data_IF_031147246137
#
_entry.id   IF_031147246137
#
_cell.length_a   1.000
_cell.length_b   1.000
_cell.length_c   1.000
_cell.angle_alpha   90.00
_cell.angle_beta   90.00
_cell.angle_gamma   90.00
#
_symmetry.space_group_name_H-M   'P 1'
#
loop_
_entity.id
_entity.type
_entity.pdbx_description
1 polymer ?
#
# COMPACT_ATOMS: atom_id res chain seq x y z
N UNK A 1 16.96 58.69 1.55
CA UNK A 1 17.62 57.60 1.60
C UNK A 1 16.71 56.46 1.43
N UNK A 2 15.99 56.04 1.03
CA UNK A 2 16.88 54.89 -0.44
C UNK A 2 17.80 53.80 0.34
N UNK A 3 16.80 52.36 -0.20
CA UNK A 3 17.51 51.15 -0.90
C UNK A 3 16.72 49.93 0.41
N UNK A 4 15.69 49.17 -0.08
CA UNK A 4 15.61 48.92 -1.60
C UNK A 4 16.19 47.77 -1.75
N UNK A 5 14.76 46.64 -1.46
CA UNK A 5 14.75 44.80 -1.52
C UNK A 5 13.34 44.83 -2.29
N UNK A 6 13.53 44.13 -3.69
CA UNK A 6 12.59 44.11 -4.19
C UNK A 6 11.88 42.55 -4.28
N UNK A 7 10.37 42.64 -4.26
CA UNK A 7 9.50 41.70 -4.12
C UNK A 7 9.55 41.21 -5.77
N UNK A 8 10.44 39.93 -5.80
CA UNK A 8 10.26 39.01 -6.73
C UNK A 8 8.78 38.62 -7.05
N UNK A 9 7.77 38.90 -7.65
CA UNK A 9 6.75 38.61 -8.22
C UNK A 9 6.81 37.32 -9.30
N UNK A 10 6.88 36.19 -8.82
CA UNK A 10 6.97 34.99 -10.18
C UNK A 10 5.74 35.17 -10.91
N UNK A 11 5.48 35.28 -11.81
CA UNK A 11 4.07 35.01 -13.00
C UNK A 11 4.14 33.65 -13.30
N UNK A 12 3.27 33.38 -12.52
CA UNK A 12 2.55 31.78 -13.04
C UNK A 12 2.16 31.68 -14.41
N UNK A 13 3.18 31.67 -15.31
CA UNK A 13 2.92 31.19 -17.00
C UNK A 13 2.09 29.81 -17.52
N UNK A 14 1.25 29.54 -17.40
CA UNK A 14 0.49 28.88 -18.19
C UNK A 14 1.57 27.78 -18.88
N UNK A 15 1.84 26.39 -18.82
CA UNK A 15 1.62 25.69 -19.39
C UNK A 15 0.30 24.80 -19.76
N UNK A 16 -0.13 25.16 -20.89
CA UNK A 16 -0.98 24.44 -21.53
C UNK A 16 -1.26 22.85 -21.76
N UNK A 17 -1.75 22.12 -20.66
CA UNK A 17 -1.83 20.19 -21.10
C UNK A 17 -2.92 20.45 -22.32
N UNK A 18 -1.93 19.88 -22.93
CA UNK A 18 -2.64 18.99 -24.07
C UNK A 18 -3.33 17.64 -23.90
N UNK A 19 -5.10 17.91 -24.46
CA UNK A 19 -5.30 16.55 -24.10
C UNK A 19 -6.30 15.59 -25.61
N UNK A 20 -5.90 14.54 -25.41
CA UNK A 20 -6.06 13.76 -26.75
C UNK A 20 -7.43 13.04 -26.53
N UNK A 21 -8.29 13.66 -27.53
CA UNK A 21 -9.69 12.47 -27.59
C UNK A 21 -10.07 12.36 -29.10
N UNK A 22 -10.12 10.53 -28.38
CA UNK A 22 -10.13 10.19 -29.61
C UNK A 22 -12.01 10.09 -30.26
N UNK A 23 -11.90 10.12 -31.16
CA UNK A 23 -13.13 10.10 -31.76
C UNK A 23 -13.33 9.16 -33.48
N UNK A 24 -14.26 7.77 -33.54
CA UNK A 24 -13.80 7.42 -34.67
C UNK A 24 -13.74 8.09 -36.13
N UNK A 25 -12.71 7.45 -36.72
CA UNK A 25 -12.42 7.49 -38.32
C UNK A 25 -11.84 9.51 -38.07
N UNK A 26 -10.44 8.90 -38.29
CA UNK A 26 -9.51 9.08 -39.19
C UNK A 26 -9.33 10.81 -40.21
N UNK A 27 -8.96 11.89 -38.86
CA UNK A 27 -7.56 12.60 -39.16
C UNK A 27 -7.29 13.46 -37.55
N UNK A 28 -5.56 12.90 -36.88
CA UNK A 28 -5.98 14.19 -36.20
C UNK A 28 -5.15 15.09 -36.42
N UNK A 29 -6.27 16.25 -35.96
CA UNK A 29 -6.11 17.92 -36.13
C UNK A 29 -5.83 18.32 -34.70
N UNK A 30 -5.36 19.19 -34.57
CA UNK A 30 -4.84 20.10 -32.87
C UNK A 30 -5.86 21.64 -33.34
N UNK A 31 -6.84 21.13 -31.80
CA UNK A 31 -7.28 22.41 -31.48
C UNK A 31 -6.98 23.10 -30.67
N UNK A 32 -6.77 24.15 -30.36
CA UNK A 32 -6.71 24.83 -28.69
C UNK A 32 -8.35 24.59 -28.41
N UNK A 33 -7.69 25.18 -26.93
CA UNK A 33 -8.83 24.67 -25.84
C UNK A 33 -9.60 25.72 -25.62
N UNK A 34 -11.31 25.66 -25.97
CA UNK A 34 -11.90 26.68 -25.60
C UNK A 34 -12.05 26.86 -24.06
N UNK A 35 -11.84 28.13 -23.57
CA UNK A 35 -12.10 28.93 -22.61
C UNK A 35 -13.36 29.25 -21.43
N UNK A 36 -14.18 28.58 -21.82
CA UNK A 36 -15.56 28.38 -21.13
C UNK A 36 -15.75 27.29 -20.30
N UNK A 37 -14.96 26.31 -20.18
CA UNK A 37 -15.53 25.30 -19.18
C UNK A 37 -15.26 25.76 -17.75
N UNK A 38 -17.19 25.80 -17.68
CA UNK A 38 -17.24 26.09 -16.04
C UNK A 38 -16.58 24.98 -15.42
N UNK A 39 -15.76 25.28 -14.27
CA UNK A 39 -15.59 24.69 -12.51
C UNK A 39 -16.68 23.68 -12.57
N UNK A 40 -16.56 22.41 -12.83
CA UNK A 40 -17.05 21.16 -12.48
C UNK A 40 -16.32 21.03 -11.19
N UNK A 41 -16.73 21.42 -9.80
CA UNK A 41 -16.51 21.20 -8.50
C UNK A 41 -15.64 19.69 -8.54
N UNK A 42 -14.61 19.90 -7.57
CA UNK A 42 -13.34 18.28 -7.92
C UNK A 42 -14.71 17.46 -7.51
N UNK A 43 -14.91 16.37 -7.39
CA UNK A 43 -15.90 15.12 -6.35
C UNK A 43 -15.16 14.82 -5.23
N UNK A 44 -16.19 15.15 -4.44
CA UNK A 44 -15.84 15.03 -3.12
C UNK A 44 -15.30 13.51 -2.52
N UNK A 45 -13.99 13.70 -2.31
CA UNK A 45 -13.22 12.01 -1.82
C UNK A 45 -13.61 11.83 -0.50
N UNK A 46 -15.01 11.99 0.04
CA UNK A 46 -15.74 11.89 1.50
C UNK A 46 -16.65 10.65 0.69
N UNK A 47 -16.33 9.59 1.38
CA UNK A 47 -17.60 8.34 1.29
C UNK A 47 -18.47 8.54 1.78
N UNK A 48 -19.69 8.17 1.21
CA UNK A 48 -21.06 8.87 1.65
C UNK A 48 -21.30 8.12 2.87
N UNK A 49 -22.25 8.28 3.78
CA UNK A 49 -22.30 7.93 5.69
C UNK A 49 -23.04 6.23 5.46
N UNK A 50 -21.59 6.12 6.62
CA UNK A 50 -22.42 4.24 7.16
C UNK A 50 -22.30 3.65 6.02
N UNK A 51 -21.13 3.41 4.83
CA UNK A 51 -20.94 2.55 4.15
C UNK A 51 -20.18 0.75 5.15
N UNK A 52 -20.14 -0.42 5.46
CA UNK A 52 -19.86 -1.34 5.14
C UNK A 52 -18.31 -1.05 4.43
N UNK A 53 -17.38 -2.26 4.74
CA UNK A 53 -16.06 -1.83 4.72
C UNK A 53 -15.65 -1.97 3.26
N UNK A 54 -16.61 -2.85 2.90
CA UNK A 54 -16.44 -3.46 1.41
C UNK A 54 -17.32 -2.71 0.07
N UNK A 55 -18.64 -2.48 0.33
CA UNK A 55 -19.06 -1.14 -0.32
C UNK A 55 -18.07 0.32 0.32
N UNK A 56 -17.95 0.66 1.08
CA UNK A 56 -16.87 1.73 1.30
C UNK A 56 -16.04 1.99 -0.50
N UNK A 57 -15.15 0.46 0.62
CA UNK A 57 -13.71 0.19 -0.72
C UNK A 57 -14.24 0.64 -1.99
N UNK A 58 -15.16 -0.08 -3.04
CA UNK A 58 -15.63 -0.53 -3.85
C UNK A 58 -16.19 1.26 -3.99
N UNK A 59 -16.76 1.98 -3.68
CA UNK A 59 -17.04 3.18 -3.95
C UNK A 59 -15.95 4.29 -3.88
N UNK A 60 -14.66 3.95 -3.75
CA UNK A 60 -13.65 4.47 -3.18
C UNK A 60 -13.24 4.16 -4.75
N UNK A 61 -12.96 2.89 -5.18
CA UNK A 61 -12.09 2.15 -6.26
C UNK A 61 -13.11 3.43 -7.43
N UNK A 62 -14.28 3.32 -7.43
CA UNK A 62 -14.99 3.89 -8.64
C UNK A 62 -14.86 5.36 -8.59
N UNK A 63 -14.61 5.91 -7.24
CA UNK A 63 -14.72 7.53 -7.02
C UNK A 63 -12.91 8.03 -7.40
N UNK A 64 -12.17 7.25 -7.50
CA UNK A 64 -10.52 7.84 -7.68
C UNK A 64 -10.03 7.68 -9.12
N UNK A 65 -9.38 8.17 -9.65
CA UNK A 65 -8.71 7.92 -10.64
C UNK A 65 -7.61 6.73 -10.81
N UNK A 66 -7.70 5.42 -11.40
CA UNK A 66 -6.90 4.30 -11.73
C UNK A 66 -5.08 5.19 -12.17
N UNK A 67 -4.07 4.61 -11.86
CA UNK A 67 -2.92 4.59 -12.52
C UNK A 67 -2.65 3.56 -13.59
N UNK A 68 -2.16 3.82 -14.70
CA UNK A 68 -2.56 3.18 -15.51
C UNK A 68 -1.21 3.18 -15.93
N UNK A 69 -0.31 2.30 -16.20
CA UNK A 69 1.35 2.07 -16.98
C UNK A 69 1.69 1.29 -17.93
N UNK A 70 2.82 1.42 -18.64
CA UNK A 70 3.34 0.19 -19.09
C UNK A 70 4.57 -0.11 -18.40
N UNK A 71 5.10 -1.34 -17.46
CA UNK A 71 5.78 -1.86 -16.79
C UNK A 71 7.43 -1.60 -18.00
N UNK A 72 8.15 -1.01 -17.36
CA UNK A 72 9.88 -0.68 -17.37
C UNK A 72 10.55 -1.91 -17.21
N UNK A 73 11.85 -2.15 -17.85
CA UNK A 73 12.30 -3.00 -17.60
C UNK A 73 12.12 -4.51 -18.19
N UNK A 74 11.63 -5.13 -19.18
CA UNK A 74 11.01 -6.05 -19.65
C UNK A 74 11.88 -6.37 -20.57
N UNK A 75 13.23 -5.70 -21.22
CA UNK A 75 14.03 -6.80 -21.67
C UNK A 75 14.71 -7.21 -20.77
N UNK A 76 15.21 -7.39 -19.78
CA UNK A 76 16.29 -7.84 -18.93
C UNK A 76 15.31 -9.17 -18.27
N UNK A 77 16.92 -9.81 -17.43
CA UNK A 77 16.15 -10.67 -16.55
C UNK A 77 15.45 -12.25 -17.19
N UNK A 78 15.31 -12.00 -18.71
CA UNK A 78 14.49 -13.36 -18.66
C UNK A 78 13.09 -13.13 -18.68
N UNK A 79 12.59 -11.62 -18.30
CA UNK A 79 11.18 -11.20 -18.33
C UNK A 79 10.45 -11.65 -19.59
N UNK A 80 11.07 -11.73 -20.90
CA UNK A 80 10.41 -11.84 -21.98
C UNK A 80 9.84 -13.15 -22.02
N UNK A 81 9.90 -14.54 -21.31
CA UNK A 81 9.66 -15.61 -21.44
C UNK A 81 7.59 -15.55 -20.73
N UNK A 82 8.05 -14.92 -19.78
CA UNK A 82 6.92 -14.76 -18.63
C UNK A 82 5.85 -13.76 -19.02
N UNK A 83 6.39 -12.90 -19.89
CA UNK A 83 5.10 -11.99 -19.89
C UNK A 83 4.08 -12.42 -21.02
N UNK A 84 4.50 -13.04 -21.97
CA UNK A 84 3.58 -13.57 -22.91
C UNK A 84 2.21 -14.49 -22.33
N UNK A 85 2.68 -14.68 -20.79
CA UNK A 85 1.81 -16.16 -20.21
C UNK A 85 1.12 -15.29 -19.42
N UNK A 86 0.91 -14.04 -19.15
CA UNK A 86 0.38 -13.24 -18.30
C UNK A 86 -0.69 -12.97 -18.93
N UNK A 87 -1.99 -13.22 -18.01
CA UNK A 87 -3.56 -13.20 -18.28
C UNK A 87 -4.13 -12.23 -17.66
N UNK A 88 -4.74 -11.16 -18.84
CA UNK A 88 -5.62 -10.05 -18.22
C UNK A 88 -6.80 -10.48 -16.92
N UNK A 89 -6.63 -9.62 -15.94
CA UNK A 89 -7.28 -9.28 -14.71
C UNK A 89 -6.38 -10.40 -13.62
N UNK A 90 -4.97 -10.92 -14.53
CA UNK A 90 -3.80 -11.10 -12.89
C UNK A 90 -3.67 -10.65 -11.75
N UNK A 91 -3.86 -10.45 -10.64
CA UNK A 91 -3.35 -9.82 -9.75
C UNK A 91 -1.73 -9.16 -9.99
N UNK A 92 -1.25 -8.19 -9.45
CA UNK A 92 -0.07 -7.85 -9.53
C UNK A 92 0.75 -7.02 -8.41
N UNK A 93 1.67 -7.15 -7.44
CA UNK A 93 2.06 -6.31 -6.51
C UNK A 93 3.21 -5.25 -7.38
N UNK A 94 2.85 -3.78 -6.75
CA UNK A 94 3.80 -2.76 -7.21
C UNK A 94 4.44 -2.73 -5.53
N UNK A 95 5.69 -2.98 -5.22
CA UNK A 95 6.27 -2.68 -4.36
C UNK A 95 7.84 -2.14 -4.44
N UNK A 96 7.75 -0.97 -3.76
CA UNK A 96 8.91 -0.47 -3.00
C UNK A 96 10.22 -1.08 -2.90
N UNK A 97 11.16 -0.83 -3.94
CA UNK A 97 12.68 -1.27 -4.03
C UNK A 97 13.67 -0.39 -2.83
N UNK A 98 13.38 -0.22 -1.74
CA UNK A 98 14.31 0.85 -1.21
C UNK A 98 16.37 0.71 -1.89
N UNK A 99 16.79 -0.38 -1.34
CA UNK A 99 17.67 -0.91 -1.71
C UNK A 99 18.23 -1.27 -3.14
N UNK A 100 17.23 -0.35 -4.11
CA UNK A 100 17.35 -0.84 -5.40
C UNK A 100 19.03 0.19 -5.88
N UNK A 101 20.10 -1.05 -6.41
CA UNK A 101 21.21 0.50 -6.95
C UNK A 101 21.53 0.94 -7.80
N UNK A 102 20.38 0.94 -8.82
CA UNK A 102 19.61 2.01 -10.01
C UNK A 102 19.33 3.34 -9.14
N UNK A 103 17.64 3.36 -8.78
CA UNK A 103 17.02 4.42 -8.19
C UNK A 103 16.32 3.83 -6.54
N UNK A 104 16.47 4.38 -5.99
CA UNK A 104 15.92 4.28 -4.46
C UNK A 104 14.60 4.25 -4.13
N UNK A 105 13.81 4.95 -5.11
CA UNK A 105 12.66 5.01 -5.36
C UNK A 105 11.82 4.52 -6.35
N UNK A 106 12.63 3.03 -6.77
CA UNK A 106 12.19 2.25 -7.94
C UNK A 106 11.00 1.38 -7.06
N UNK A 107 9.62 1.34 -7.51
CA UNK A 107 8.59 0.53 -7.36
C UNK A 107 9.04 -0.53 -8.38
N UNK A 108 9.05 -1.88 -8.02
CA UNK A 108 9.44 -3.14 -8.39
C UNK A 108 7.71 -3.66 -8.59
N UNK A 109 7.44 -4.41 -9.96
CA UNK A 109 6.29 -5.12 -10.64
C UNK A 109 6.37 -6.20 -10.39
N UNK A 110 5.76 -7.19 -9.57
CA UNK A 110 5.61 -8.64 -9.21
C UNK A 110 3.93 -9.20 -9.53
N UNK A 111 4.33 -10.50 -9.81
CA UNK A 111 3.11 -11.51 -9.30
C UNK A 111 2.88 -12.03 -7.83
N UNK A 112 1.73 -11.99 -7.44
CA UNK A 112 1.42 -12.18 -6.12
C UNK A 112 2.32 -13.75 -5.65
N UNK A 113 2.44 -14.74 -6.45
CA UNK A 113 3.66 -15.37 -6.69
C UNK A 113 5.15 -15.27 -6.41
N UNK A 114 5.31 -14.08 -6.34
CA UNK A 114 6.65 -13.45 -6.48
C UNK A 114 7.64 -13.32 -7.89
N UNK A 115 7.21 -13.44 -9.10
CA UNK A 115 7.69 -13.46 -9.98
C UNK A 115 7.92 -12.20 -10.44
N UNK A 116 9.25 -11.65 -11.04
CA UNK A 116 9.44 -10.12 -10.98
C UNK A 116 8.82 -10.06 -12.66
N UNK A 117 8.39 -8.85 -12.86
CA UNK A 117 7.53 -8.66 -14.31
C UNK A 117 8.50 -7.26 -14.80
N UNK A 118 9.03 -6.17 -13.95
CA UNK A 118 9.44 -4.92 -14.34
C UNK A 118 9.47 -4.58 -13.19
N UNK A 119 9.13 -2.80 -13.60
CA UNK A 119 9.10 -1.66 -12.70
C UNK A 119 8.08 -0.71 -13.31
N UNK A 120 7.98 0.07 -12.20
CA UNK A 120 7.14 1.03 -12.16
C UNK A 120 8.22 2.51 -12.93
N UNK A 121 7.96 2.76 -14.04
CA UNK A 121 8.35 4.18 -15.07
C UNK A 121 9.03 4.84 -13.87
N UNK A 122 10.19 5.27 -13.80
CA UNK A 122 11.17 5.95 -12.93
C UNK A 122 10.32 7.38 -12.60
N UNK A 123 10.17 7.99 -13.94
CA UNK A 123 9.21 9.58 -13.57
C UNK A 123 7.99 9.44 -12.83
N UNK A 124 7.46 8.29 -12.76
CA UNK A 124 6.06 8.06 -11.95
C UNK A 124 6.04 7.43 -10.79
N UNK A 125 7.37 6.93 -10.25
CA UNK A 125 7.53 6.65 -8.97
C UNK A 125 6.64 7.15 -7.62
N UNK A 126 7.40 8.25 -8.01
CA UNK A 126 6.51 8.94 -6.66
C UNK A 126 4.93 9.15 -6.52
N UNK A 127 4.22 8.65 -7.45
CA UNK A 127 2.52 8.06 -7.72
C UNK A 127 2.45 7.49 -5.99
N UNK A 128 3.51 6.35 -5.95
CA UNK A 128 3.22 5.37 -5.20
C UNK A 128 3.66 5.71 -3.60
N UNK A 129 2.63 5.94 -2.27
CA UNK A 129 2.35 6.13 -1.50
C UNK A 129 2.88 5.16 -0.77
N UNK A 130 2.53 3.75 -0.63
CA UNK A 130 2.17 3.15 0.46
C UNK A 130 3.79 2.05 -0.28
N UNK A 131 4.40 1.16 0.64
CA UNK A 131 5.21 0.43 0.38
C UNK A 131 4.72 -0.72 -0.29
N UNK A 132 3.44 -1.20 -0.36
CA UNK A 132 2.89 -1.98 -1.19
C UNK A 132 1.88 -1.89 -1.70
N UNK A 133 1.39 -1.83 -3.02
CA UNK A 133 -0.14 -1.34 -3.62
C UNK A 133 -0.24 -2.54 -4.57
N UNK A 134 -1.90 -2.95 -4.42
CA UNK A 134 -2.29 -4.20 -5.18
C UNK A 134 -2.89 -3.30 -6.70
N UNK A 135 -2.55 -4.13 -7.92
CA UNK A 135 -3.32 -4.01 -8.97
C UNK A 135 -4.04 -5.11 -10.34
N UNK A 136 -3.71 -5.00 -11.29
CA UNK A 136 -3.73 -6.09 -12.29
C UNK A 136 -3.13 -5.62 -13.81
N UNK A 137 -3.02 -7.22 -14.17
CA UNK A 137 -2.88 -7.05 -15.49
C UNK A 137 -3.85 -6.34 -16.57
N UNK A 138 -3.86 -5.49 -17.43
CA UNK A 138 -4.97 -4.87 -18.17
C UNK A 138 -4.79 -5.29 -19.82
N UNK A 139 -3.51 -5.51 -20.09
CA UNK A 139 -3.53 -6.25 -21.24
C UNK A 139 -1.68 -6.60 -21.71
N UNK A 140 -1.57 -7.82 -22.27
CA UNK A 140 -0.51 -8.04 -23.12
C UNK A 140 -0.24 -7.98 -24.30
N UNK A 141 0.88 -7.94 -24.94
CA UNK A 141 0.81 -7.30 -26.47
C UNK A 141 2.25 -6.93 -26.81
N UNK A 142 2.28 -7.10 -27.96
CA UNK A 142 3.82 -6.89 -28.97
C UNK A 142 3.85 -5.11 -28.12
N UNK A 143 5.04 -4.88 -28.05
CA UNK A 143 5.71 -3.54 -28.27
C UNK A 143 5.62 -3.57 -29.95
N UNK A 144 5.29 -2.12 -29.75
CA UNK A 144 5.14 -1.78 -31.79
C UNK A 144 7.04 -1.95 -31.59
N UNK A 145 7.16 -2.59 -32.93
CA UNK A 145 8.41 -2.24 -33.71
C UNK A 145 9.79 -3.34 -32.85
N UNK A 146 9.53 -3.65 -32.34
CA UNK A 146 10.57 -4.64 -31.35
C UNK A 146 10.50 -6.30 -31.17
N UNK A 147 9.66 -6.68 -31.99
CA UNK A 147 9.33 -8.28 -31.19
C UNK A 147 9.37 -8.42 -30.16
N UNK A 148 9.16 -7.77 -29.04
CA UNK A 148 9.17 -7.76 -27.52
C UNK A 148 7.98 -7.82 -26.98
N UNK A 149 7.28 -8.51 -25.81
CA UNK A 149 6.02 -8.43 -25.15
C UNK A 149 6.07 -7.45 -24.25
N UNK A 150 5.28 -6.21 -24.10
CA UNK A 150 4.91 -5.79 -23.06
C UNK A 150 3.30 -6.15 -22.47
N UNK A 151 3.76 -4.74 -21.04
CA UNK A 151 2.42 -5.11 -19.90
C UNK A 151 1.67 -3.76 -19.89
N UNK A 152 0.89 -4.19 -19.76
CA UNK A 152 -0.26 -2.41 -19.11
C UNK A 152 -0.52 -2.81 -17.91
N UNK A 153 -0.29 -2.16 -17.15
CA UNK A 153 -1.35 -2.68 -15.98
C UNK A 153 -1.75 -1.62 -15.00
N UNK A 154 -2.78 -1.79 -14.20
CA UNK A 154 -3.71 -0.66 -13.16
C UNK A 154 -3.56 -0.88 -11.78
N UNK A 155 -3.11 0.15 -11.08
CA UNK A 155 -3.22 0.00 -9.19
C UNK A 155 -4.12 1.66 -8.87
N UNK A 156 -4.56 1.34 -8.19
CA UNK A 156 -5.06 2.74 -7.27
C UNK A 156 -3.80 2.95 -6.12
N UNK A 157 -2.67 3.74 -6.49
CA UNK A 157 -1.35 3.89 -5.57
C UNK A 157 -1.38 4.86 -4.00
N UNK A 158 -3.08 5.28 -4.31
CA UNK A 158 -3.34 5.94 -3.08
C UNK A 158 -4.25 5.72 -2.16
N UNK A 159 -4.91 4.28 -2.70
CA UNK A 159 -5.65 3.28 -1.59
C UNK A 159 -4.81 2.24 -1.03
N UNK A 160 -4.92 2.68 0.70
CA UNK A 160 -3.99 1.02 1.46
C UNK A 160 -4.60 0.22 0.91
N UNK A 161 -3.48 -1.41 0.52
CA UNK A 161 -3.53 -2.18 0.45
C UNK A 161 -4.22 -2.89 1.93
N UNK A 162 -4.81 -4.19 1.55
CA UNK A 162 -5.50 -4.79 2.63
C UNK A 162 -4.35 -6.03 2.62
N UNK A 163 -2.78 -5.80 3.37
CA UNK A 163 -1.83 -7.05 3.60
C UNK A 163 -2.39 -7.99 4.60
N UNK A 164 -1.23 -8.94 4.74
CA UNK A 164 -1.43 -9.92 5.86
C UNK A 164 -0.34 -9.81 6.31
N UNK A 165 0.25 -9.82 7.65
CA UNK A 165 1.28 -9.66 8.14
C UNK A 165 2.21 -10.95 8.21
N UNK A 166 3.23 -11.46 6.97
CA UNK A 166 4.03 -12.22 7.35
C UNK A 166 5.34 -12.21 8.70
N UNK A 167 4.54 -12.44 10.38
CA UNK A 167 5.39 -12.54 11.74
C UNK A 167 5.83 -13.90 11.55
N UNK A 168 6.80 -14.14 11.62
CA UNK A 168 7.91 -15.24 12.65
C UNK A 168 7.00 -15.45 14.04
N UNK A 169 7.00 -17.16 13.82
CA UNK A 169 6.22 -17.57 15.48
C UNK A 169 6.79 -16.77 16.32
N UNK A 170 8.02 -16.65 16.56
CA UNK A 170 8.63 -16.83 17.97
C UNK A 170 8.38 -15.38 18.80
N UNK A 171 7.45 -14.08 17.44
CA UNK A 171 7.38 -12.54 17.56
C UNK A 171 5.84 -13.21 18.29
N UNK A 172 5.07 -14.15 17.88
CA UNK A 172 3.85 -13.90 18.22
C UNK A 172 3.43 -13.42 19.95
N UNK A 173 4.41 -13.78 21.11
CA UNK A 173 3.94 -13.41 22.31
C UNK A 173 4.21 -11.81 22.18
N UNK A 174 4.47 -10.90 21.78
CA UNK A 174 5.04 -9.52 21.68
C UNK A 174 4.88 -8.56 20.83
N UNK A 175 4.00 -8.91 19.62
CA UNK A 175 3.61 -7.97 18.73
C UNK A 175 2.02 -7.67 19.07
N UNK A 176 1.28 -7.96 19.90
CA UNK A 176 0.41 -7.99 20.45
C UNK A 176 0.61 -6.68 21.25
N UNK A 177 0.31 -4.92 21.22
CA UNK A 177 0.43 -4.38 22.37
C UNK A 177 -0.94 -4.43 23.35
N UNK A 178 -2.12 -4.84 22.98
CA UNK A 178 -3.00 -4.58 24.04
C UNK A 178 -2.89 -5.55 24.81
N UNK A 179 -1.83 -6.44 24.74
CA UNK A 179 -1.54 -7.52 25.91
C UNK A 179 0.11 -6.95 26.51
N UNK A 180 0.01 -6.08 26.08
CA UNK A 180 1.86 -6.12 26.12
C UNK A 180 1.94 -4.29 26.99
N UNK A 181 0.78 -3.21 27.22
CA UNK A 181 0.70 -2.39 27.23
C UNK A 181 -0.18 -1.62 28.64
N UNK A 182 -0.54 -1.12 29.71
CA UNK A 182 -1.40 -1.11 30.41
C UNK A 182 -2.93 -0.74 30.15
N UNK A 183 -4.08 -1.18 30.58
CA UNK A 183 -5.51 -0.89 29.93
C UNK A 183 -5.57 0.55 29.83
N UNK A 184 -4.94 1.41 30.28
CA UNK A 184 -5.39 2.76 30.09
C UNK A 184 -4.29 3.56 28.87
N UNK A 185 -3.21 2.79 28.76
CA UNK A 185 -2.64 3.28 28.01
C UNK A 185 -2.74 2.77 26.67
N UNK A 186 -3.16 1.22 26.43
CA UNK A 186 -3.86 0.73 25.43
C UNK A 186 -5.20 1.70 24.48
N UNK A 187 -5.93 2.03 26.06
CA UNK A 187 -7.44 2.83 25.64
C UNK A 187 -6.83 4.40 25.16
N UNK A 188 -6.04 4.93 25.33
CA UNK A 188 -5.63 5.73 25.23
C UNK A 188 -5.20 6.18 23.73
N UNK A 189 -4.02 4.94 23.53
CA UNK A 189 -3.69 5.13 21.69
C UNK A 189 -4.95 4.28 20.89
N UNK A 190 -5.93 3.76 21.19
CA UNK A 190 -6.98 3.37 20.63
C UNK A 190 -8.04 4.53 20.45
N UNK A 191 -8.49 5.14 21.15
CA UNK A 191 -9.15 6.22 20.89
C UNK A 191 -8.74 7.59 20.29
N UNK A 192 -7.20 7.58 20.52
CA UNK A 192 -6.45 8.69 19.65
C UNK A 192 -6.63 8.23 17.74
N UNK A 193 -6.55 7.05 17.65
CA UNK A 193 -6.29 6.37 16.60
C UNK A 193 -7.71 6.66 15.97
N UNK A 194 -8.92 5.84 16.84
CA UNK A 194 -9.98 6.22 16.30
C UNK A 194 -10.56 7.54 16.10
N UNK A 195 -10.43 8.72 16.55
CA UNK A 195 -11.00 9.74 16.44
C UNK A 195 -10.08 10.39 15.25
N UNK A 196 -8.66 10.16 15.34
CA UNK A 196 -7.61 10.59 13.48
C UNK A 196 -8.01 10.19 12.62
N UNK A 197 -8.62 8.76 12.57
CA UNK A 197 -9.44 8.03 11.23
C UNK A 197 -11.05 8.64 11.00
N UNK A 198 -11.39 9.22 11.92
CA UNK A 198 -12.93 9.63 11.84
C UNK A 198 -13.95 8.86 11.75
N UNK A 199 -13.32 8.03 13.12
CA UNK A 199 -13.73 6.53 13.09
C UNK A 199 -14.33 5.82 11.88
N UNK A 200 -13.78 5.90 11.00
CA UNK A 200 -13.68 5.08 9.51
C UNK A 200 -12.27 4.26 9.87
N UNK A 201 -12.52 3.01 8.44
CA UNK A 201 -11.40 2.11 8.19
C UNK A 201 -10.51 2.70 7.67
N UNK A 202 -9.35 2.94 7.71
CA UNK A 202 -8.31 3.94 7.09
C UNK A 202 -7.83 2.97 5.72
N UNK A 203 -7.94 1.24 5.68
CA UNK A 203 -8.11 1.01 4.30
C UNK A 203 -9.44 0.86 3.77
N UNK A 204 -10.73 0.72 4.01
CA UNK A 204 -11.73 1.20 3.40
C UNK A 204 -12.29 2.05 3.07
N UNK A 205 -12.33 2.65 4.04
CA UNK A 205 -12.93 4.14 4.21
C UNK A 205 -14.51 3.33 5.30
N UNK A 206 -15.08 2.50 5.19
CA UNK A 206 -16.03 1.99 5.52
C UNK A 206 -16.02 1.89 7.54
N UNK A 207 -16.97 1.19 7.70
CA UNK A 207 -16.92 1.15 8.83
C UNK A 207 -17.87 -0.12 9.13
N UNK A 208 -17.64 -0.98 10.30
CA UNK A 208 -18.10 -2.30 10.82
C UNK A 208 -19.34 -2.32 11.04
N UNK A 209 -20.54 -3.43 11.12
CA UNK A 209 -21.87 -3.68 11.41
C UNK A 209 -22.21 -2.87 12.74
N UNK A 210 -21.27 -2.95 13.71
CA UNK A 210 -22.09 -3.41 15.26
C UNK A 210 -20.91 -2.22 16.04
N UNK A 211 -19.13 -2.08 16.03
CA UNK A 211 -18.68 -1.05 16.48
C UNK A 211 -18.06 -0.78 14.87
N UNK A 212 -17.31 1.17 14.67
CA UNK A 212 -17.07 1.06 13.11
C UNK A 212 -15.34 0.86 12.98
N UNK A 213 -14.63 0.86 13.95
CA UNK A 213 -13.15 0.32 14.05
C UNK A 213 -12.86 -0.55 15.47
N UNK A 214 -11.59 -1.07 15.11
CA UNK A 214 -10.80 -1.53 15.94
C UNK A 214 -9.59 -0.83 15.49
N UNK A 215 -8.62 -1.07 16.98
CA UNK A 215 -7.18 -0.89 16.65
C UNK A 215 -6.22 -1.99 16.80
N UNK A 216 -5.43 -1.70 15.36
CA UNK A 216 -4.67 -2.55 14.81
C UNK A 216 -2.95 -1.47 15.15
N UNK A 217 -2.38 -2.51 15.17
CA UNK A 217 -0.24 -2.12 15.22
C UNK A 217 -0.14 -2.09 13.39
N UNK A 218 0.55 -1.15 13.12
CA UNK A 218 1.48 -1.14 11.75
C UNK A 218 2.48 -1.19 12.27
N UNK A 219 3.21 -2.65 11.63
CA UNK A 219 4.64 -2.65 12.03
C UNK A 219 5.30 -2.65 10.62
N UNK A 220 6.52 -2.33 10.36
CA UNK A 220 7.28 -2.68 9.74
C UNK A 220 8.43 -3.51 10.00
N UNK A 221 9.36 -4.12 8.78
CA UNK A 221 9.75 -5.46 8.88
C UNK A 221 10.94 -5.25 8.27
N UNK A 222 12.67 -5.05 8.83
CA UNK A 222 13.75 -4.62 8.51
C UNK A 222 14.23 -6.03 8.17
N UNK A 223 14.32 -7.18 7.10
CA UNK A 223 14.61 -8.21 7.00
C UNK A 223 16.11 -8.40 6.99
N UNK A 224 16.84 -7.05 6.62
CA UNK A 224 18.00 -7.35 6.36
C UNK A 224 18.75 -7.32 8.08
N UNK A 225 18.22 -6.43 8.64
CA UNK A 225 19.10 -5.97 10.11
C UNK A 225 18.21 -7.00 11.17
N UNK A 226 16.98 -7.67 10.72
CA UNK A 226 15.81 -8.95 11.63
C UNK A 226 15.28 -7.70 12.57
N UNK A 227 14.75 -6.40 12.60
CA UNK A 227 14.02 -5.39 13.16
C UNK A 227 13.18 -5.96 12.89
N UNK A 228 11.85 -5.11 13.88
CA UNK A 228 10.48 -4.88 13.84
C UNK A 228 10.13 -3.76 14.37
N UNK A 229 9.53 -2.93 13.45
CA UNK A 229 9.55 -1.39 13.96
C UNK A 229 7.99 -1.66 14.20
N UNK A 230 7.53 -0.71 14.99
CA UNK A 230 5.98 -0.34 15.52
C UNK A 230 6.42 0.97 14.81
N UNK A 231 5.27 1.13 13.64
CA UNK A 231 5.56 2.32 12.88
C UNK A 231 4.04 3.30 13.45
N UNK A 232 3.45 2.52 14.03
CA UNK A 232 2.54 3.30 14.82
C UNK A 232 1.03 2.82 14.83
N UNK A 233 0.12 2.97 14.99
CA UNK A 233 -1.62 2.45 14.66
C UNK A 233 -2.79 2.72 13.34
N UNK A 234 -3.19 2.10 13.01
CA UNK A 234 -4.49 1.90 12.34
C UNK A 234 -5.78 1.48 12.68
N UNK A 235 -6.87 2.28 12.55
CA UNK A 235 -8.26 2.05 12.74
C UNK A 235 -8.62 1.11 11.61
N UNK A 236 -9.49 -0.35 11.64
CA UNK A 236 -10.17 -1.03 10.70
C UNK A 236 -11.25 -1.38 10.83
N UNK A 237 -12.35 -1.71 10.18
CA UNK A 237 -13.44 -1.70 10.22
C UNK A 237 -13.17 -3.24 10.72
N UNK A 238 -13.95 -4.21 11.42
CA UNK A 238 -13.59 -5.11 12.18
C UNK A 238 -13.29 -6.76 11.05
N UNK A 239 -14.12 -6.42 10.31
CA UNK A 239 -14.03 -7.16 8.81
C UNK A 239 -12.50 -7.43 8.44
N UNK A 240 -12.09 -6.33 7.91
CA UNK A 240 -11.00 -5.74 7.66
C UNK A 240 -9.81 -6.22 8.32
N UNK A 241 -10.14 -5.83 10.05
CA UNK A 241 -8.65 -6.62 11.18
C UNK A 241 -9.20 -8.13 10.97
N UNK A 242 -10.37 -8.86 10.83
CA UNK A 242 -10.55 -10.18 11.10
C UNK A 242 -9.54 -10.92 10.20
N UNK A 243 -9.48 -9.88 8.78
CA UNK A 243 -8.62 -10.58 7.60
C UNK A 243 -6.93 -10.80 8.03
N UNK A 244 -6.42 -9.11 8.88
CA UNK A 244 -5.55 -9.25 9.14
C UNK A 244 -4.51 -10.50 9.78
N UNK A 245 -5.78 -11.02 10.81
CA UNK A 245 -5.07 -11.94 11.34
C UNK A 245 -5.27 -13.55 11.12
N UNK A 246 -5.81 -13.60 9.67
CA UNK A 246 -6.49 -14.94 8.92
C UNK A 246 -5.04 -16.18 9.00
N UNK A 247 -4.08 -15.71 9.37
CA UNK A 247 -3.06 -17.37 9.33
C UNK A 247 -3.25 -18.17 10.47
N UNK A 248 -4.29 -17.04 11.79
CA UNK A 248 -4.23 -18.09 13.19
C UNK A 248 -6.00 -18.39 12.77
N UNK A 249 -6.55 -18.29 11.93
CA UNK A 249 -8.10 -18.64 12.27
C UNK A 249 -8.20 -19.75 11.41
N UNK A 250 -9.50 -20.35 11.77
CA UNK A 250 -10.54 -21.64 11.22
C UNK A 250 -11.64 -21.55 11.04
N UNK A 251 -12.01 -22.54 10.13
CA UNK A 251 -13.63 -22.66 10.07
C UNK A 251 -14.12 -20.81 9.97
N UNK A 252 -15.71 -20.68 9.99
CA UNK A 252 -15.95 -19.72 9.72
C UNK A 252 -15.62 -18.18 9.64
N UNK A 253 -14.65 -18.21 10.61
CA UNK A 253 -13.93 -16.75 10.98
C UNK A 253 -12.99 -17.05 9.69
N UNK A 254 -12.29 -18.12 9.33
CA UNK A 254 -10.97 -17.89 7.82
C UNK A 254 -12.10 -17.56 7.08
N UNK A 255 -13.04 -18.64 6.87
CA UNK A 255 -14.22 -17.93 5.34
C UNK A 255 -14.19 -16.67 5.03
N UNK A 256 -14.58 -15.61 6.67
CA UNK A 256 -15.25 -14.53 6.21
C UNK A 256 -14.12 -13.94 5.88
N UNK A 257 -12.55 -13.88 6.43
CA UNK A 257 -11.46 -13.06 6.46
C UNK A 257 -11.11 -13.51 4.58
N UNK A 258 -11.09 -14.79 4.31
CA UNK A 258 -11.16 -14.94 2.83
C UNK A 258 -11.57 -14.41 1.90
N UNK A 259 -12.92 -13.94 1.89
CA UNK A 259 -13.86 -13.24 1.38
C UNK A 259 -13.65 -11.58 1.05
N UNK A 260 -12.88 -10.87 2.47
CA UNK A 260 -12.84 -9.77 2.95
C UNK A 260 -11.47 -9.70 1.41
N UNK A 261 -10.77 -10.45 1.99
CA UNK A 261 -9.60 -10.35 1.03
C UNK A 261 -9.56 -10.07 -0.37
N UNK A 262 -10.68 -11.16 -0.60
CA UNK A 262 -10.95 -11.19 -2.32
C UNK A 262 -11.90 -9.93 -2.57
N UNK A 263 -12.42 -9.50 -2.09
CA UNK A 263 -13.36 -8.18 -2.11
C UNK A 263 -12.26 -6.74 -2.08
N UNK A 264 -11.65 -6.64 -1.47
CA UNK A 264 -10.91 -5.28 -0.88
C UNK A 264 -9.77 -5.46 -1.78
N UNK A 265 -9.51 -6.35 -2.08
CA UNK A 265 -8.37 -6.57 -3.12
C UNK A 265 -8.27 -7.01 -5.09
N UNK A 266 -9.29 -7.34 -4.87
CA UNK A 266 -10.17 -7.61 -6.65
C UNK A 266 -9.74 -9.06 -6.40
N UNK A 267 -9.31 -10.04 -5.42
CA UNK A 267 -8.57 -11.59 -5.84
C UNK A 267 -10.24 -11.76 -6.09
N UNK A 268 -9.69 -12.96 -6.70
CA UNK A 268 -9.82 -14.77 -6.77
C UNK A 268 -9.81 -15.48 -5.87
N UNK A 269 -10.20 -16.78 -5.01
CA UNK A 269 -9.67 -17.24 -3.98
C UNK A 269 -8.63 -17.82 -4.26
N UNK A 270 -7.93 -18.65 -5.55
CA UNK A 270 -6.75 -18.59 -6.13
C UNK A 270 -6.17 -17.80 -5.94
N UNK A 271 -6.10 -16.47 -6.54
CA UNK A 271 -5.22 -14.80 -5.83
C UNK A 271 -4.82 -15.17 -4.42
N UNK A 272 -5.95 -15.66 -3.48
CA UNK A 272 -5.94 -15.20 -2.37
C UNK A 272 -4.83 -16.13 -1.46
N UNK A 273 -4.96 -17.67 -2.18
CA UNK A 273 -4.61 -18.60 -1.77
C UNK A 273 -2.66 -18.39 -1.94
N UNK A 274 -2.37 -18.09 -3.30
CA UNK A 274 -1.62 -17.86 -3.77
C UNK A 274 -0.49 -16.63 -2.65
N UNK A 275 -1.32 -16.00 -2.99
CA UNK A 275 -1.10 -14.44 -1.76
C UNK A 275 -0.20 -15.23 -0.30
N UNK A 276 -1.54 -16.24 0.15
CA UNK A 276 -1.62 -16.66 1.84
C UNK A 276 -0.41 -17.67 1.90
N UNK A 277 0.03 -18.14 0.67
CA UNK A 277 1.18 -19.78 0.73
C UNK A 277 2.58 -17.94 0.38
N UNK A 278 2.67 -17.21 0.10
CA UNK A 278 4.21 -16.44 0.09
C UNK A 278 3.49 -15.66 1.32
N UNK A 279 2.97 -15.53 1.78
CA UNK A 279 3.10 -14.88 3.09
C UNK A 279 3.66 -16.07 4.21
N UNK A 280 3.11 -17.56 4.19
CA UNK A 280 3.51 -18.54 5.16
C UNK A 280 4.82 -18.73 4.73
N UNK A 281 5.38 -18.58 3.49
CA UNK A 281 7.03 -18.84 3.36
C UNK A 281 7.96 -17.73 3.44
N UNK A 282 7.37 -16.35 3.50
CA UNK A 282 7.86 -15.51 4.14
C UNK A 282 8.22 -15.52 5.55
N UNK A 283 7.08 -15.90 6.44
CA UNK A 283 7.23 -16.17 7.92
C UNK A 283 7.70 -17.11 8.25
N UNK A 284 7.81 -18.40 7.69
CA UNK A 284 9.01 -19.31 7.49
C UNK A 284 10.48 -19.10 7.69
N UNK A 285 10.36 -18.44 6.47
CA UNK A 285 11.72 -17.81 6.06
C UNK A 285 12.19 -16.63 7.49
N UNK A 286 11.26 -15.46 7.92
CA UNK A 286 12.02 -15.26 9.11
C UNK A 286 11.94 -15.54 10.32
N UNK A 287 11.57 -16.82 10.98
CA UNK A 287 11.40 -17.84 11.65
C UNK A 287 12.89 -18.54 12.08
N UNK A 288 13.48 -18.30 11.08
CA UNK A 288 14.52 -18.93 10.77
C UNK A 288 16.45 -17.59 11.71
N UNK A 289 15.34 -16.49 12.15
CA UNK A 289 16.34 -15.31 12.82
C UNK A 289 15.61 -14.88 13.48
N UNK A 290 16.37 -14.44 14.64
CA UNK A 290 16.41 -14.10 15.82
C UNK A 290 16.18 -12.60 15.40
N UNK A 291 15.02 -11.70 15.72
CA UNK A 291 14.22 -10.85 15.39
C UNK A 291 14.76 -9.81 17.01
N UNK A 292 15.01 -8.24 16.86
CA UNK A 292 14.83 -6.88 17.46
C UNK A 292 13.34 -6.48 17.41
N UNK A 293 12.76 -5.98 18.33
CA UNK A 293 11.46 -5.01 18.26
C UNK A 293 11.85 -3.61 18.70
N UNK A 294 11.45 -2.84 17.82
CA UNK A 294 11.78 -1.38 18.23
C UNK A 294 10.45 -1.03 18.45
N UNK A 295 10.14 -0.53 19.65
CA UNK A 295 8.80 0.22 20.09
C UNK A 295 9.03 1.74 20.18
N UNK A 296 10.08 2.29 19.60
CA UNK A 296 10.61 3.59 19.98
C UNK A 296 9.55 4.60 19.60
N UNK A 297 8.76 4.24 18.85
CA UNK A 297 7.34 4.95 18.33
C UNK A 297 6.23 5.17 19.87
N UNK A 298 6.68 4.30 20.55
CA UNK A 298 4.93 4.58 22.10
C UNK A 298 5.74 6.12 22.68
N UNK A 299 6.80 6.17 22.75
CA UNK A 299 7.38 7.21 23.38
C UNK A 299 6.45 8.36 22.74
N UNK A 300 7.12 8.83 21.32
CA UNK A 300 5.75 9.87 20.33
C UNK A 300 4.70 9.97 21.02
N UNK A 301 4.27 9.17 21.89
CA UNK A 301 2.48 8.89 22.18
C UNK A 301 2.45 9.33 23.68
N UNK A 302 3.45 9.39 24.24
CA UNK A 302 3.63 9.80 25.56
C UNK A 302 3.73 8.31 26.42
N UNK A 303 3.55 7.06 26.08
CA UNK A 303 3.15 5.57 26.37
C UNK A 303 4.65 5.45 26.62
N UNK A 304 4.62 4.96 27.53
CA UNK A 304 6.45 4.25 28.02
C UNK A 304 6.27 2.58 27.36
N UNK A 305 7.40 2.60 26.99
CA UNK A 305 7.94 1.10 26.43
C UNK A 305 8.08 -0.10 27.30
N UNK A 306 7.16 -1.33 27.06
CA UNK A 306 7.17 -2.03 28.51
C UNK A 306 8.74 -2.60 28.08
N UNK A 307 8.62 -3.20 29.21
CA UNK A 307 10.19 -4.13 29.69
C UNK A 307 9.80 -5.64 28.96
N UNK A 308 10.70 -5.57 27.63
CA UNK A 308 10.42 -7.07 27.02
C UNK A 308 11.32 -8.16 27.36
N UNK A 309 11.11 -9.51 27.03
CA UNK A 309 11.33 -10.60 27.68
C UNK A 309 13.25 -10.82 27.29
N UNK A 310 14.30 -10.89 27.58
CA UNK A 310 15.32 -10.81 27.79
C UNK A 310 15.91 -11.60 26.45
N UNK A 311 14.73 -12.64 25.96
CA UNK A 311 14.99 -13.08 24.47
C UNK A 311 14.94 -12.27 23.50
N UNK A 312 14.07 -11.44 23.26
CA UNK A 312 13.84 -10.01 22.24
C UNK A 312 14.52 -9.10 22.46
N UNK A 313 15.76 -8.83 22.35
CA UNK A 313 16.79 -7.76 22.69
C UNK A 313 16.14 -6.74 22.15
N UNK A 314 16.11 -5.48 23.15
CA UNK A 314 15.89 -4.35 23.17
C UNK A 314 17.19 -2.92 22.09
N UNK A 315 16.01 -2.72 21.23
CA UNK A 315 17.21 -1.72 20.70
C UNK A 315 16.59 -0.32 21.06
N UNK A 316 17.82 -0.13 22.11
CA UNK A 316 17.75 1.62 22.31
C UNK A 316 18.13 2.54 21.30
N UNK A 317 17.74 3.90 20.89
CA UNK A 317 18.49 4.42 19.42
C UNK A 317 20.09 4.07 19.14
N UNK A 318 20.53 3.80 18.69
CA UNK A 318 21.99 3.74 17.81
C UNK A 318 22.07 4.83 18.42
N UNK A 319 23.01 5.13 19.23
CA UNK A 319 23.66 6.43 19.41
C UNK A 319 24.85 6.64 18.37
N UNK A 320 24.57 7.27 17.21
CA UNK A 320 25.89 7.70 16.08
C UNK A 320 26.71 7.95 17.21
N UNK A 321 27.70 6.81 17.32
CA UNK A 321 29.38 7.03 18.13
C UNK A 321 29.78 7.86 16.35
N UNK A 322 29.97 9.06 16.11
CA UNK A 322 31.19 9.89 15.51
C UNK A 322 32.20 9.83 16.42
N UNK A 323 32.71 8.68 15.52
CA UNK A 323 34.52 9.16 15.42
C UNK A 323 35.18 9.37 14.08
#
# INVERSE_FOLDING_TARGET
>A
MSCGLDRVLFSSQSQRGLCLQAHRRGTLQWHEADPQRKHQQAPSTAVPEKLSATAARDWLRKSLEPYTCRIAGISFEGRQSLIPQLQEGRPVEFRHEPDNPYDSNAVKVLTLDGLDLGYVPRAETATFGFNTTFGHVISVGPAADSGLSGVLVRAWPTLPPLTVDAFPSELAPVVNLSTLLSGADWEQLAHKTYATADHRCEVTGGVGPAWPVECQEVWEFDDKQHVLRLMGMTALAPEVHLAKHIMQLDGQQQSRALETLEQVNMWNLGDVETYLKGVAEQAQHRSNHIWQLDLTWLHSQGVKVPALPPSYGSTGPAVSRQR
#
